data_IF_452290127701
#
_entry.id   IF_452290127701
#
_cell.length_a   1.000
_cell.length_b   1.000
_cell.length_c   1.000
_cell.angle_alpha   90.00
_cell.angle_beta   90.00
_cell.angle_gamma   90.00
#
_symmetry.space_group_name_H-M   'P 1'
#
loop_
_entity.id
_entity.type
_entity.pdbx_description
1 polymer ?
#
# COMPACT_ATOMS: atom_id res chain seq x y z
N UNK A 1 6.45 -16.29 9.33
CA UNK A 1 6.68 -17.11 7.67
C UNK A 1 8.30 -17.08 7.53
N UNK A 2 8.15 -18.00 7.13
CA UNK A 2 9.82 -18.65 6.69
C UNK A 2 9.82 -18.28 5.32
N UNK A 3 11.12 -18.12 4.66
CA UNK A 3 11.30 -17.62 3.18
C UNK A 3 10.42 -19.20 1.74
N UNK A 4 10.99 -20.15 2.56
CA UNK A 4 9.94 -21.01 1.32
C UNK A 4 8.51 -20.92 1.34
N UNK A 5 7.74 -20.45 2.84
CA UNK A 5 6.48 -20.08 2.25
C UNK A 5 6.01 -19.03 1.80
N UNK A 6 7.05 -18.14 0.94
CA UNK A 6 6.36 -16.98 0.46
C UNK A 6 7.12 -17.71 -0.99
N UNK A 7 8.26 -18.74 -1.23
CA UNK A 7 8.31 -19.34 -3.00
C UNK A 7 6.83 -20.19 -3.12
N UNK A 8 6.51 -20.69 -1.99
CA UNK A 8 5.58 -21.82 -2.61
C UNK A 8 4.24 -21.39 -2.68
N UNK A 9 4.31 -19.54 -2.06
CA UNK A 9 2.96 -19.23 -2.42
C UNK A 9 2.85 -18.13 -3.23
N UNK A 10 4.12 -18.13 -4.13
CA UNK A 10 4.49 -16.91 -5.20
C UNK A 10 3.39 -16.82 -6.73
N UNK A 11 2.73 -17.96 -6.67
CA UNK A 11 2.18 -18.02 -7.80
C UNK A 11 1.31 -17.24 -7.66
N UNK A 12 0.46 -16.96 -6.49
CA UNK A 12 -0.69 -16.52 -5.94
C UNK A 12 -0.79 -14.89 -6.55
N UNK A 13 -1.04 -14.80 -7.08
CA UNK A 13 -1.62 -12.91 -7.49
C UNK A 13 -1.60 -12.07 -6.21
N UNK A 14 -2.10 -12.38 -5.30
CA UNK A 14 -2.70 -11.79 -3.44
C UNK A 14 -1.11 -11.38 -2.84
N UNK A 15 -0.60 -12.78 -3.14
CA UNK A 15 0.66 -13.23 -2.51
C UNK A 15 1.90 -12.29 -3.07
N UNK A 16 1.71 -11.97 -4.15
CA UNK A 16 2.90 -11.45 -5.42
C UNK A 16 2.50 -9.69 -4.85
N UNK A 17 0.95 -8.83 -5.33
CA UNK A 17 0.66 -7.55 -4.58
C UNK A 17 1.41 -7.72 -3.02
N UNK A 18 1.42 -8.56 -2.06
CA UNK A 18 1.42 -8.15 -1.10
C UNK A 18 3.12 -8.06 -0.67
N UNK A 19 3.82 -9.04 -1.56
CA UNK A 19 5.27 -8.76 -1.13
C UNK A 19 5.79 -7.84 -2.01
N UNK A 20 5.15 -7.15 -3.48
CA UNK A 20 5.64 -6.25 -4.13
C UNK A 20 5.21 -4.76 -2.65
N UNK A 21 4.14 -4.47 -2.54
CA UNK A 21 4.24 -3.47 -1.38
C UNK A 21 4.38 -3.66 -0.11
N UNK A 22 5.12 -4.74 0.56
CA UNK A 22 5.61 -4.70 1.71
C UNK A 22 7.07 -4.85 1.39
N UNK A 23 7.81 -5.24 0.64
CA UNK A 23 9.11 -5.12 -0.16
C UNK A 23 9.17 -3.38 -0.11
N UNK A 24 8.35 -2.69 -1.00
CA UNK A 24 8.35 -1.35 -1.49
C UNK A 24 8.15 -0.44 -0.13
N UNK A 25 7.45 -0.63 1.18
CA UNK A 25 7.52 0.30 2.20
C UNK A 25 8.72 0.02 2.97
N UNK A 26 9.14 -1.25 2.89
CA UNK A 26 10.20 -1.82 3.53
C UNK A 26 11.90 -1.32 3.26
N UNK A 27 11.86 -1.01 1.24
CA UNK A 27 12.29 -0.50 0.76
C UNK A 27 12.40 0.93 1.38
N UNK A 28 11.42 1.70 1.74
CA UNK A 28 11.52 3.51 1.57
C UNK A 28 11.95 3.33 3.37
N UNK A 29 11.61 2.35 4.08
CA UNK A 29 12.13 2.97 5.34
C UNK A 29 13.28 2.33 5.70
N UNK A 30 14.03 1.67 4.89
CA UNK A 30 15.56 1.55 4.76
C UNK A 30 16.25 3.26 4.46
N UNK A 31 15.49 3.13 3.34
CA UNK A 31 15.73 4.64 3.06
C UNK A 31 16.00 5.58 3.62
N UNK A 32 14.93 6.23 3.86
CA UNK A 32 14.56 7.16 5.13
C UNK A 32 15.36 6.90 6.44
N UNK A 33 16.09 5.59 6.83
CA UNK A 33 16.56 5.49 8.60
C UNK A 33 15.66 5.11 9.22
N UNK A 34 14.02 4.61 8.65
CA UNK A 34 12.93 4.68 10.10
C UNK A 34 12.67 2.99 9.84
N UNK A 35 11.35 2.70 10.67
CA UNK A 35 10.70 1.60 10.83
C UNK A 35 9.62 1.14 9.56
N UNK A 36 9.94 0.05 9.30
CA UNK A 36 8.41 -0.46 8.48
C UNK A 36 7.54 0.12 8.66
N UNK A 37 7.16 -0.20 10.09
CA UNK A 37 5.49 0.23 10.71
C UNK A 37 5.45 1.90 10.96
N UNK A 38 6.36 2.45 11.00
CA UNK A 38 6.39 3.89 10.44
C UNK A 38 6.47 4.51 9.42
N UNK A 39 6.68 3.90 8.07
CA UNK A 39 6.22 4.10 7.00
C UNK A 39 4.93 3.73 6.46
N UNK A 40 4.30 2.66 6.68
CA UNK A 40 3.11 1.91 6.83
C UNK A 40 2.23 2.90 7.56
N UNK A 41 2.29 3.50 8.66
CA UNK A 41 1.38 4.48 9.33
C UNK A 41 1.23 5.71 8.27
N UNK A 42 2.46 5.88 8.16
CA UNK A 42 2.82 7.30 7.30
C UNK A 42 1.68 7.11 5.72
N UNK A 43 2.21 6.16 4.90
CA UNK A 43 1.60 6.28 3.79
C UNK A 43 0.13 5.60 3.77
N UNK A 44 -0.73 4.90 4.69
CA UNK A 44 -2.13 4.78 4.96
C UNK A 44 -2.64 5.68 5.75
N UNK A 45 -2.16 6.05 6.90
CA UNK A 45 -2.80 7.30 7.60
C UNK A 45 -2.82 8.64 7.11
N UNK A 46 -1.80 9.13 6.45
CA UNK A 46 -1.13 10.29 5.80
C UNK A 46 -1.47 10.48 4.35
N UNK A 47 -0.51 10.06 3.86
CA UNK A 47 -0.21 9.97 2.14
C UNK A 47 -1.94 9.88 1.51
N UNK A 48 -2.10 8.35 1.52
CA UNK A 48 -3.33 7.97 1.19
C UNK A 48 -4.87 8.86 1.21
N UNK A 49 -5.04 9.67 2.57
CA UNK A 49 -6.08 10.14 3.01
C UNK A 49 -5.79 11.48 2.70
N UNK A 50 -4.39 12.27 2.41
CA UNK A 50 -4.28 13.47 1.90
C UNK A 50 -4.37 13.81 0.55
N UNK A 51 -3.80 12.64 -0.19
CA UNK A 51 -4.39 12.50 -1.60
C UNK A 51 -5.83 12.53 -1.98
N UNK A 52 -6.35 11.83 -1.41
CA UNK A 52 -7.97 11.55 -1.38
C UNK A 52 -8.55 13.30 -1.37
N UNK A 53 -8.26 13.66 -0.30
CA UNK A 53 -8.50 15.13 0.18
C UNK A 53 -7.93 16.06 -1.07
N UNK A 54 -6.42 15.86 -1.41
CA UNK A 54 -6.25 16.48 -2.71
C UNK A 54 -7.39 16.26 -4.00
N UNK A 55 -7.85 15.00 -4.09
CA UNK A 55 -8.99 14.86 -5.22
C UNK A 55 -10.34 16.17 -5.15
N UNK A 56 -10.59 15.77 -3.69
CA UNK A 56 -12.14 16.45 -3.26
C UNK A 56 -11.71 17.76 -3.42
N UNK A 57 -10.50 18.88 -2.37
CA UNK A 57 -10.63 20.08 -3.01
C UNK A 57 -10.44 20.19 -4.44
N UNK A 58 -10.34 19.80 -5.36
CA UNK A 58 -10.74 20.43 -6.65
C UNK A 58 -12.14 20.40 -7.08
N UNK A 59 -12.68 20.35 -6.19
CA UNK A 59 -14.55 20.31 -6.35
C UNK A 59 -14.84 21.21 -5.37
N UNK A 60 -14.18 20.84 -4.17
CA UNK A 60 -14.70 22.20 -2.86
C UNK A 60 -13.87 23.17 -2.47
N UNK A 61 -12.94 22.99 -1.74
CA UNK A 61 -11.99 24.20 -1.48
C UNK A 61 -10.67 24.30 -0.94
N UNK A 62 -9.89 25.02 -1.61
CA UNK A 62 -8.07 24.66 -1.38
C UNK A 62 -7.78 24.45 0.14
N UNK A 63 -8.68 25.13 1.11
CA UNK A 63 -8.50 25.02 2.70
C UNK A 63 -8.32 23.37 3.16
N UNK A 64 -8.95 23.01 2.26
CA UNK A 64 -9.01 21.05 2.95
C UNK A 64 -7.31 20.66 2.56
N UNK A 65 -6.87 21.21 1.69
CA UNK A 65 -5.27 20.69 1.64
C UNK A 65 -4.57 21.24 2.22
N UNK A 66 -4.66 23.10 2.87
CA UNK A 66 -4.06 23.40 3.52
C UNK A 66 -3.98 22.71 5.06
N UNK A 67 -5.29 22.72 5.37
CA UNK A 67 -5.44 21.39 6.88
C UNK A 67 -4.86 20.16 6.14
N UNK A 68 -4.65 19.39 5.52
CA UNK A 68 -4.54 18.55 5.12
C UNK A 68 -2.38 18.24 4.94
N UNK A 69 -2.40 19.38 4.44
CA UNK A 69 -0.59 19.50 4.79
C UNK A 69 -0.46 20.10 6.70
N UNK A 70 -0.91 20.86 7.05
CA UNK A 70 -1.05 21.20 8.43
C UNK A 70 -1.38 19.80 9.24
N UNK A 71 -2.29 18.95 9.22
CA UNK A 71 -2.18 17.51 9.89
C UNK A 71 -1.22 16.89 9.66
N UNK A 72 -0.43 16.66 8.64
CA UNK A 72 0.94 15.79 7.83
C UNK A 72 2.02 16.34 8.53
N UNK A 73 2.30 17.85 8.79
CA UNK A 73 3.35 18.06 9.57
C UNK A 73 2.91 18.16 10.62
N UNK A 74 1.49 18.33 11.33
CA UNK A 74 1.60 17.99 12.79
C UNK A 74 1.94 16.50 13.15
N UNK A 75 1.97 15.39 12.35
CA UNK A 75 2.50 14.18 12.85
C UNK A 75 3.70 14.07 12.67
N UNK A 76 4.57 14.98 12.35
CA UNK A 76 5.72 15.02 12.71
C UNK A 76 6.44 15.36 13.72
N UNK A 77 5.48 16.52 14.10
CA UNK A 77 5.82 16.54 15.69
C UNK A 77 5.84 16.06 16.99
N UNK A 78 4.12 14.81 16.54
CA UNK A 78 4.38 14.11 17.89
C UNK A 78 5.30 13.91 18.44
N UNK A 79 5.28 14.15 19.85
CA UNK A 79 6.62 12.90 20.63
C UNK A 79 6.45 11.75 20.83
N UNK A 80 7.58 10.98 20.78
CA UNK A 80 8.23 9.29 20.68
C UNK A 80 7.23 9.11 19.62
N UNK A 81 7.45 10.09 17.97
CA UNK A 81 7.13 9.11 16.72
C UNK A 81 6.83 7.71 16.57
N UNK A 82 7.94 7.35 16.71
CA UNK A 82 8.30 5.76 16.51
C UNK A 82 7.31 4.72 17.41
N UNK A 83 7.54 4.89 18.89
CA UNK A 83 6.47 4.52 19.63
C UNK A 83 5.41 4.51 19.41
N UNK A 84 4.64 5.46 19.46
CA UNK A 84 3.09 5.72 18.51
C UNK A 84 2.97 5.00 17.20
N UNK A 85 3.63 4.97 15.96
CA UNK A 85 3.56 4.18 15.33
C UNK A 85 3.31 2.99 15.26
N UNK A 86 4.46 2.50 16.22
CA UNK A 86 4.16 1.04 16.50
C UNK A 86 3.31 0.88 17.52
N UNK A 87 2.93 1.44 18.01
CA UNK A 87 1.28 1.05 18.64
C UNK A 87 -0.08 0.90 17.79
N UNK A 88 0.17 1.74 16.72
CA UNK A 88 -0.98 2.45 15.84
C UNK A 88 -0.71 0.99 15.13
N UNK A 89 0.41 0.72 14.66
CA UNK A 89 0.56 -0.21 13.47
C UNK A 89 0.40 -1.61 13.87
N UNK A 90 0.50 -1.79 15.33
CA UNK A 90 -0.15 -2.66 15.92
C UNK A 90 -1.37 -3.23 15.82
N UNK A 91 -2.46 -2.01 16.36
CA UNK A 91 -3.36 -1.88 16.42
C UNK A 91 -4.48 -2.11 14.86
N UNK A 92 -3.61 -1.94 13.96
CA UNK A 92 -3.70 -1.78 12.42
C UNK A 92 -3.72 -3.36 12.38
N UNK A 93 -2.59 -4.17 13.18
CA UNK A 93 -2.36 -5.58 12.53
C UNK A 93 -3.38 -6.77 13.43
N UNK A 94 -3.84 -6.18 14.40
CA UNK A 94 -5.07 -6.74 15.66
C UNK A 94 -6.09 -6.60 14.56
N UNK A 95 -6.42 -5.29 14.32
CA UNK A 95 -7.80 -5.03 13.09
C UNK A 95 -7.61 -5.98 12.25
N UNK A 96 -6.87 -6.38 11.55
CA UNK A 96 -6.67 -7.18 10.19
C UNK A 96 -6.92 -8.60 10.36
N UNK A 97 -6.39 -9.25 11.86
CA UNK A 97 -6.39 -10.40 12.35
C UNK A 97 -7.78 -10.57 13.04
N UNK A 98 -8.19 -9.50 13.25
CA UNK A 98 -9.70 -9.56 14.01
C UNK A 98 -10.77 -10.03 12.67
N UNK A 99 -10.64 -9.25 11.40
CA UNK A 99 -11.29 -8.97 10.32
C UNK A 99 -10.59 -10.83 9.74
N UNK A 100 -9.60 -11.40 9.74
CA UNK A 100 -9.33 -12.52 9.17
C UNK A 100 -10.23 -13.28 9.84
N UNK A 101 -10.58 -13.61 10.95
CA UNK A 101 -11.14 -14.39 11.66
C UNK A 101 -12.46 -14.63 11.21
N UNK A 102 -12.97 -13.69 11.26
CA UNK A 102 -14.79 -13.19 10.68
C UNK A 102 -14.82 -13.27 9.79
N UNK A 103 -13.60 -13.19 8.31
CA UNK A 103 -14.21 -13.70 6.99
C UNK A 103 -13.36 -15.28 7.22
N UNK A 104 -13.51 -15.96 7.77
CA UNK A 104 -12.55 -16.99 7.86
C UNK A 104 -11.17 -17.09 6.53
N UNK A 105 -10.32 -16.16 6.81
CA UNK A 105 -9.38 -15.89 6.15
C UNK A 105 -7.84 -15.58 6.89
N UNK A 106 -6.83 -14.90 6.38
CA UNK A 106 -5.82 -14.90 6.92
C UNK A 106 -5.58 -13.35 6.78
N UNK A 107 -4.30 -13.03 7.26
CA UNK A 107 -3.86 -11.53 7.54
C UNK A 107 -3.58 -10.92 6.07
N UNK A 108 -2.72 -11.76 5.03
CA UNK A 108 -2.47 -11.66 4.23
C UNK A 108 -3.47 -11.03 3.33
N UNK A 109 -4.54 -11.84 3.04
CA UNK A 109 -5.71 -11.45 2.21
C UNK A 109 -6.35 -10.38 2.93
N UNK A 110 -6.52 -10.14 3.82
CA UNK A 110 -7.15 -8.57 4.55
C UNK A 110 -6.42 -8.07 4.33
N UNK A 111 -4.83 -7.87 4.67
CA UNK A 111 -4.08 -6.83 4.02
C UNK A 111 -4.42 -6.32 3.02
N UNK A 112 -4.48 -7.25 1.94
CA UNK A 112 -4.64 -7.19 0.55
C UNK A 112 -6.29 -6.38 0.41
N UNK A 113 -7.30 -6.71 0.66
CA UNK A 113 -8.49 -6.23 0.27
C UNK A 113 -8.69 -4.80 1.17
N UNK A 114 -8.39 -4.34 2.21
CA UNK A 114 -8.73 -3.31 2.89
C UNK A 114 -7.98 -2.06 2.41
N UNK A 115 -6.36 -2.77 2.61
CA UNK A 115 -5.26 -1.57 2.19
C UNK A 115 -5.18 -1.32 1.04
N UNK A 116 -5.60 -2.36 -0.40
CA UNK A 116 -5.32 -1.97 -1.67
C UNK A 116 -6.78 -1.98 -2.34
N UNK A 117 -7.82 -3.03 -2.36
CA UNK A 117 -9.27 -3.09 -2.75
C UNK A 117 -9.65 -1.97 -2.25
N UNK A 118 -9.53 -1.74 -1.07
CA UNK A 118 -10.52 -0.67 -0.63
C UNK A 118 -10.06 0.61 -0.80
N UNK A 119 -8.89 1.03 -0.64
CA UNK A 119 -8.12 2.14 -1.20
C UNK A 119 -8.36 2.23 -2.70
N UNK A 120 -8.14 1.08 -3.62
CA UNK A 120 -8.55 1.54 -5.43
C UNK A 120 -9.67 1.51 -5.16
N UNK A 121 -11.24 1.34 -4.44
CA UNK A 121 -12.48 1.60 -4.88
C UNK A 121 -12.80 2.85 -4.65
N UNK A 122 -11.90 3.72 -3.68
CA UNK A 122 -11.97 5.13 -3.04
C UNK A 122 -11.64 6.47 -4.52
N UNK A 123 -10.47 5.20 -4.71
CA UNK A 123 -9.83 6.46 -6.14
C UNK A 123 -10.90 6.08 -7.22
N UNK A 124 -11.52 4.78 -7.38
CA UNK A 124 -12.39 4.79 -8.52
C UNK A 124 -13.78 5.38 -8.61
N UNK A 125 -13.66 5.57 -7.36
CA UNK A 125 -14.75 6.84 -7.08
C UNK A 125 -14.60 8.23 -7.20
N UNK A 126 -13.34 8.66 -6.57
CA UNK A 126 -12.79 9.98 -6.61
C UNK A 126 -13.17 10.74 -7.82
N UNK A 127 -11.89 9.80 -8.65
CA UNK A 127 -11.15 10.31 -9.88
C UNK A 127 -12.13 10.47 -10.54
N UNK A 128 -13.24 9.99 -11.13
CA UNK A 128 -14.76 10.38 -12.14
C UNK A 128 -15.20 11.78 -11.64
N UNK A 129 -15.51 11.52 -10.09
CA UNK A 129 -16.06 12.42 -9.85
C UNK A 129 -15.64 14.32 -9.59
N UNK A 130 -13.92 13.96 -9.21
CA UNK A 130 -13.33 15.42 -9.24
C UNK A 130 -12.57 15.74 -10.10
N UNK A 131 -12.10 14.92 -11.30
CA UNK A 131 -11.44 15.26 -12.64
C UNK A 131 -11.83 15.47 -13.16
N UNK A 132 -11.62 16.31 -14.27
CA UNK A 132 -12.55 16.43 -15.61
C UNK A 132 -12.45 15.10 -16.60
N UNK A 133 -13.89 14.79 -17.05
CA UNK A 133 -13.37 13.50 -17.96
C UNK A 133 -12.10 13.30 -18.78
N UNK A 134 -11.89 14.34 -19.29
CA UNK A 134 -10.60 14.14 -20.40
C UNK A 134 -9.35 13.27 -19.20
N UNK A 135 -8.86 13.97 -18.31
CA UNK A 135 -8.13 13.60 -17.25
C UNK A 135 -8.11 12.26 -16.84
N UNK A 136 -9.27 12.25 -16.36
CA UNK A 136 -10.18 10.98 -15.27
C UNK A 136 -9.58 9.80 -16.87
N UNK A 137 -10.23 9.69 -17.98
CA UNK A 137 -9.39 8.89 -18.90
C UNK A 137 -7.97 8.21 -19.29
N UNK A 138 -7.71 9.69 -19.02
CA UNK A 138 -5.74 9.70 -19.57
C UNK A 138 -5.43 8.75 -18.25
N UNK A 139 -6.15 8.72 -16.95
CA UNK A 139 -5.34 8.35 -15.65
C UNK A 139 -5.94 6.87 -15.86
N UNK A 140 -7.17 6.41 -16.34
CA UNK A 140 -7.86 5.00 -16.45
C UNK A 140 -7.10 4.33 -17.41
N UNK A 141 -6.65 4.75 -18.79
CA UNK A 141 -5.81 4.93 -19.65
C UNK A 141 -4.31 4.02 -19.27
N UNK A 142 -3.70 4.55 -18.59
CA UNK A 142 -2.44 4.66 -17.92
C UNK A 142 -2.56 3.82 -16.92
N UNK A 143 -3.46 3.25 -15.70
CA UNK A 143 -3.52 2.52 -15.01
C UNK A 143 -3.68 1.05 -15.59
N UNK A 144 -4.64 0.66 -17.08
CA UNK A 144 -4.85 0.22 -17.88
C UNK A 144 -3.05 -0.44 -18.25
N UNK A 145 -2.97 0.41 -18.73
CA UNK A 145 -1.46 0.00 -19.36
C UNK A 145 -0.65 -0.56 -18.26
N UNK A 146 -0.44 0.00 -17.06
CA UNK A 146 0.71 -0.80 -16.08
C UNK A 146 -0.02 -2.05 -15.79
N UNK A 147 -1.40 -2.36 -15.43
CA UNK A 147 -2.22 -3.55 -15.13
C UNK A 147 -1.63 -4.28 -16.59
N UNK A 148 -1.58 -4.14 -17.25
CA UNK A 148 -1.50 -5.37 -18.45
C UNK A 148 -0.09 -5.27 -18.55
N UNK A 149 1.15 -4.92 -18.63
CA UNK A 149 2.16 -4.51 -18.26
C UNK A 149 2.46 -5.81 -17.41
N UNK A 150 1.55 -5.77 -15.89
CA UNK A 150 2.13 -6.38 -14.99
C UNK A 150 1.59 -7.75 -15.40
N UNK A 151 0.30 -7.70 -15.74
CA UNK A 151 -0.12 -9.09 -15.90
C UNK A 151 0.97 -9.90 -16.85
N UNK A 152 0.72 -9.30 -17.86
CA UNK A 152 2.03 -9.96 -18.97
C UNK A 152 2.95 -10.45 -18.98
N UNK A 153 3.96 -9.58 -17.83
CA UNK A 153 5.39 -9.59 -17.68
C UNK A 153 6.21 -10.06 -16.20
N UNK A 154 5.33 -9.37 -14.71
CA UNK A 154 5.52 -9.51 -14.13
C UNK A 154 4.75 -10.87 -13.61
N UNK A 155 3.54 -11.25 -13.68
CA UNK A 155 2.91 -11.98 -12.91
C UNK A 155 3.35 -13.27 -13.15
N UNK A 156 3.64 -14.10 -14.79
CA UNK A 156 3.78 -15.40 -14.85
C UNK A 156 5.30 -15.48 -14.49
N UNK A 157 6.34 -14.57 -14.60
CA UNK A 157 7.83 -14.57 -13.99
C UNK A 157 7.63 -14.27 -12.61
N UNK A 158 6.86 -14.32 -11.51
CA UNK A 158 7.39 -13.56 -10.55
C UNK A 158 7.92 -14.30 -9.46
N UNK A 159 7.88 -15.75 -9.35
CA UNK A 159 8.17 -16.76 -8.72
C UNK A 159 9.84 -17.04 -8.81
N UNK A 160 10.01 -17.43 -10.58
CA UNK A 160 11.14 -17.07 -11.15
C UNK A 160 12.54 -15.85 -11.02
N UNK A 161 11.53 -15.12 -10.91
CA UNK A 161 12.20 -13.74 -10.76
C UNK A 161 12.55 -13.94 -9.18
N UNK A 162 11.80 -14.35 -8.52
CA UNK A 162 11.60 -13.88 -6.80
C UNK A 162 13.22 -15.28 -6.38
N UNK A 163 12.87 -16.47 -6.99
CA UNK A 163 14.25 -16.81 -6.93
C UNK A 163 15.50 -16.63 -6.82
N UNK A 164 15.48 -16.11 -8.34
CA UNK A 164 16.75 -15.61 -8.65
C UNK A 164 17.45 -14.27 -8.01
N UNK A 165 16.39 -13.89 -6.89
CA UNK A 165 16.91 -12.76 -6.47
C UNK A 165 17.12 -13.48 -5.06
N UNK A 166 17.49 -14.69 -4.61
CA UNK A 166 17.55 -14.99 -3.36
C UNK A 166 18.50 -16.20 -3.43
N UNK A 167 19.00 -16.49 -4.84
CA UNK A 167 20.05 -17.18 -5.12
C UNK A 167 21.16 -16.20 -5.76
N UNK A 168 21.01 -14.70 -5.89
CA UNK A 168 21.70 -13.85 -6.31
C UNK A 168 22.64 -13.68 -4.70
N UNK A 169 21.69 -13.36 -4.00
CA UNK A 169 22.18 -12.62 -2.78
C UNK A 169 22.77 -13.73 -1.59
N UNK A 170 23.25 -15.12 -1.82
CA UNK A 170 23.38 -16.11 -1.24
C UNK A 170 21.91 -16.38 0.25
N UNK A 171 20.89 -16.29 0.06
CA UNK A 171 20.15 -15.89 1.14
C UNK A 171 19.70 -17.98 0.79
N UNK A 172 19.98 -18.95 1.96
CA UNK A 172 19.54 -19.62 1.66
C UNK A 172 17.86 -19.82 2.33
N UNK A 173 17.16 -20.55 1.50
CA UNK A 173 15.51 -20.97 1.60
C UNK A 173 15.29 -22.00 1.80
#
# INVERSE_FOLDING_TARGET
MNIQFWIDNADSLIHQIFMILMGFLAYIASFLGTTYNVVNIFVYYLIVPASWIYLISKKTTVWLNVLSIIGSIAFFIIPDLRKNCDYLFQKSVDFLNWLAIIFSSNYINMSIYICVLGISIVYLILIPLTLPLKTAKRVGVIIAIFFSLYLLFIYPNFKEMFILIFQKKDIKY
#
